data_IF_521868592810
#
_entry.id   IF_521868592810
#
_cell.length_a   1.000
_cell.length_b   1.000
_cell.length_c   1.000
_cell.angle_alpha   90.00
_cell.angle_beta   90.00
_cell.angle_gamma   90.00
#
_symmetry.space_group_name_H-M   'P 1'
#
loop_
_entity.id
_entity.type
_entity.pdbx_description
1 polymer ?
#
# COMPACT_ATOMS: atom_id res chain seq x y z
N UNK A 1 -6.09 -1.32 -3.90
CA UNK A 1 -4.94 -1.24 -5.00
C UNK A 1 -4.49 -1.88 -5.03
N UNK A 2 -3.87 -3.16 -5.74
CA UNK A 2 -2.39 -3.88 -6.32
C UNK A 2 -1.59 -3.67 -5.48
N UNK A 3 -0.91 -4.11 -4.49
CA UNK A 3 0.40 -3.77 -3.79
C UNK A 3 1.64 -3.82 -4.37
N UNK A 4 1.55 -4.22 -5.41
CA UNK A 4 3.21 -4.18 -6.51
C UNK A 4 2.79 -3.31 -8.04
N UNK A 5 1.54 -2.59 -8.08
CA UNK A 5 1.01 -1.58 -9.02
C UNK A 5 1.24 -0.61 -8.33
N UNK A 6 0.75 -0.19 -7.05
CA UNK A 6 0.21 1.25 -7.15
C UNK A 6 -1.49 1.77 -7.54
N UNK A 7 -1.43 2.91 -7.57
CA UNK A 7 -2.66 3.03 -8.02
C UNK A 7 -2.89 4.69 -7.19
N UNK A 8 -4.39 4.66 -7.38
CA UNK A 8 -4.79 6.68 -7.17
C UNK A 8 -5.37 6.14 -6.77
N UNK A 9 -5.68 7.18 -5.48
CA UNK A 9 -6.81 7.53 -3.87
C UNK A 9 -7.20 8.75 -3.98
N UNK A 10 -8.37 9.21 -3.54
CA UNK A 10 -8.91 11.16 -3.78
C UNK A 10 -8.04 11.33 -2.95
N UNK A 11 -8.22 12.44 -3.13
CA UNK A 11 -7.46 13.50 -1.33
C UNK A 11 -8.78 13.14 -0.28
N UNK A 12 -8.15 13.65 0.92
CA UNK A 12 -9.10 13.61 2.14
C UNK A 12 -9.52 12.08 3.03
N UNK A 13 -9.06 10.90 1.75
CA UNK A 13 -9.41 9.44 2.30
C UNK A 13 -8.65 9.23 3.71
N UNK A 14 -9.14 8.46 4.72
CA UNK A 14 -8.74 8.31 6.10
C UNK A 14 -7.69 6.62 5.84
N UNK A 15 -7.95 5.95 4.85
CA UNK A 15 -7.36 4.52 4.66
C UNK A 15 -7.00 4.41 3.21
N UNK A 16 -6.13 3.88 3.54
CA UNK A 16 -5.99 2.75 1.75
C UNK A 16 -6.22 1.20 2.22
N UNK A 17 -6.70 1.12 0.85
CA UNK A 17 -6.48 -0.45 0.97
C UNK A 17 -6.22 -1.62 -0.33
N UNK A 18 -5.29 -2.33 0.39
CA UNK A 18 -3.91 -2.91 -0.42
C UNK A 18 -4.42 -4.10 -1.01
N UNK A 19 -4.77 -5.02 -2.09
CA UNK A 19 -4.53 -6.36 -2.35
C UNK A 19 -3.16 -7.06 -2.53
N UNK A 20 -2.67 -8.22 -2.29
CA UNK A 20 -1.81 -8.83 -2.09
C UNK A 20 -2.04 -10.55 -2.98
N UNK A 21 -1.35 -10.23 -4.43
CA UNK A 21 -1.73 -11.56 -4.79
C UNK A 21 -0.61 -12.92 -4.86
N UNK A 22 0.32 -12.27 -3.85
CA UNK A 22 1.29 -13.17 -3.95
C UNK A 22 0.93 -14.21 -2.42
N UNK A 23 2.02 -15.57 -2.65
CA UNK A 23 2.16 -16.39 -1.41
C UNK A 23 2.45 -16.14 -0.33
N UNK A 24 2.96 -15.31 0.09
CA UNK A 24 3.89 -14.27 1.26
C UNK A 24 3.04 -13.54 1.76
N UNK A 25 2.89 -12.70 2.96
CA UNK A 25 2.64 -12.00 3.32
C UNK A 25 3.55 -10.73 2.77
N UNK A 26 2.91 -9.51 2.54
CA UNK A 26 3.86 -8.54 2.14
C UNK A 26 3.97 -7.00 2.98
N UNK A 27 4.99 -6.63 3.43
CA UNK A 27 5.07 -5.56 4.60
C UNK A 27 5.81 -4.27 3.62
N UNK A 28 5.11 -3.12 3.77
CA UNK A 28 5.08 -2.20 2.93
C UNK A 28 6.08 -1.08 3.82
N UNK A 29 7.52 -1.12 3.19
CA UNK A 29 8.43 0.04 3.86
C UNK A 29 8.48 1.23 3.22
N UNK A 30 9.15 2.18 3.96
CA UNK A 30 9.54 3.67 3.34
C UNK A 30 8.51 3.98 2.36
N UNK A 31 7.69 4.49 2.83
CA UNK A 31 6.79 5.58 2.81
C UNK A 31 6.33 6.47 3.65
N UNK A 32 6.58 7.86 2.53
CA UNK A 32 6.66 9.10 3.43
C UNK A 32 5.20 10.04 3.22
N UNK A 33 4.07 9.21 2.97
CA UNK A 33 3.14 9.50 2.67
C UNK A 33 2.75 10.61 4.15
N UNK A 34 2.18 11.55 4.61
CA UNK A 34 1.60 12.49 5.50
C UNK A 34 0.19 11.59 6.30
N UNK A 35 0.81 11.03 7.61
CA UNK A 35 -0.36 9.90 8.15
C UNK A 35 0.18 8.83 8.08
N UNK A 36 1.21 8.30 7.52
CA UNK A 36 1.29 6.30 7.08
C UNK A 36 1.77 6.07 8.28
N UNK A 37 1.20 5.09 8.78
CA UNK A 37 1.61 4.42 10.04
C UNK A 37 3.73 4.18 10.50
N UNK A 38 3.84 4.54 11.79
CA UNK A 38 4.96 4.12 12.04
C UNK A 38 5.55 3.01 11.85
N UNK A 39 4.67 1.70 12.39
CA UNK A 39 4.78 0.64 12.13
C UNK A 39 4.35 0.36 10.57
N UNK A 40 5.89 -0.63 10.27
CA UNK A 40 5.50 -1.13 8.08
C UNK A 40 4.15 -2.28 8.67
N UNK A 41 2.87 -1.63 7.47
CA UNK A 41 2.08 -2.48 7.44
C UNK A 41 2.38 -3.61 6.54
N UNK A 42 1.51 -4.66 7.31
CA UNK A 42 1.69 -5.88 6.65
C UNK A 42 0.28 -6.55 6.01
N UNK A 43 0.70 -6.84 4.62
CA UNK A 43 -0.99 -6.76 3.93
C UNK A 43 -0.68 -8.90 3.48
N UNK A 44 -1.95 -9.49 4.05
CA UNK A 44 -1.62 -10.59 4.49
C UNK A 44 -1.33 -11.44 2.97
N UNK A 45 -1.15 -12.86 2.60
CA UNK A 45 -0.72 -13.25 1.87
C UNK A 45 -2.14 -13.82 1.13
N UNK A 46 -2.36 -14.37 -0.16
CA UNK A 46 -3.39 -14.86 -0.62
C UNK A 46 -3.68 -16.39 -0.15
N UNK A 47 -4.78 -16.39 -0.25
CA UNK A 47 -5.59 -17.79 0.29
C UNK A 47 -6.10 -18.17 -0.97
N UNK A 48 -5.39 -19.59 -1.20
CA UNK A 48 -6.09 -20.19 -2.32
C UNK A 48 -5.87 -19.22 -3.90
N UNK A 49 -6.89 -19.31 -4.39
CA UNK A 49 -7.06 -18.12 -5.38
C UNK A 49 -7.62 -16.95 -4.99
N UNK A 50 -8.12 -16.49 -3.56
CA UNK A 50 -8.26 -15.63 -2.93
C UNK A 50 -7.27 -14.64 -2.80
N UNK A 51 -6.93 -13.32 -3.10
CA UNK A 51 -5.92 -12.63 -2.66
C UNK A 51 -5.85 -12.07 -1.62
N UNK A 52 -5.20 -11.94 -0.53
CA UNK A 52 -4.93 -11.29 0.84
C UNK A 52 -5.39 -9.44 0.61
N UNK A 53 -6.21 -9.28 1.33
CA UNK A 53 -6.20 -7.78 1.84
C UNK A 53 -6.07 -7.15 2.95
N UNK A 54 -5.84 -5.83 3.02
CA UNK A 54 -5.45 -5.25 3.95
C UNK A 54 -5.50 -4.03 3.94
N UNK A 55 -5.91 -2.62 5.17
CA UNK A 55 -6.33 -1.56 5.42
C UNK A 55 -5.29 -1.01 5.93
N UNK A 56 -4.57 -0.04 5.68
CA UNK A 56 -3.93 0.83 5.91
C UNK A 56 -4.67 2.17 6.66
N UNK A 57 -4.19 2.36 7.58
CA UNK A 57 -4.62 3.45 8.44
C UNK A 57 -4.53 4.85 8.44
N UNK A 58 -4.58 5.60 7.70
CA UNK A 58 -3.85 7.20 8.01
C UNK A 58 -3.51 7.86 9.24
N UNK A 59 -2.93 8.18 9.72
CA UNK A 59 -3.29 9.27 10.62
C UNK A 59 -3.89 10.85 10.52
N UNK A 60 -4.10 10.73 9.65
CA UNK A 60 -4.51 12.55 9.01
C UNK A 60 -5.44 12.13 7.66
N UNK A 61 -6.45 12.83 7.11
CA UNK A 61 -6.46 13.09 5.42
C UNK A 61 -5.54 12.61 4.97
N UNK A 62 -5.75 11.99 3.57
CA UNK A 62 -4.42 11.60 2.61
C UNK A 62 -4.34 13.55 1.51
N UNK A 63 -3.23 13.81 1.26
CA UNK A 63 -3.33 15.30 0.74
C UNK A 63 -2.23 14.53 -0.43
N UNK A 64 -2.61 15.60 -1.40
CA UNK A 64 -2.35 15.49 -2.48
C UNK A 64 -1.09 15.51 -2.64
N UNK A 65 -0.33 14.09 -3.68
CA UNK A 65 0.78 14.32 -3.78
C UNK A 65 0.87 12.95 -4.59
N UNK A 66 2.29 12.04 -4.93
CA UNK A 66 2.82 11.31 -5.18
C UNK A 66 3.56 10.44 -3.83
N UNK A 67 3.24 9.60 -3.80
CA UNK A 67 4.33 9.00 -2.81
C UNK A 67 4.85 7.31 -3.08
N UNK A 68 5.82 7.00 -3.40
CA UNK A 68 6.34 5.91 -3.34
C UNK A 68 6.51 4.91 -2.42
N UNK A 69 6.47 3.65 -2.56
CA UNK A 69 6.75 2.78 -1.01
C UNK A 69 7.14 1.33 -1.62
N UNK A 70 7.48 0.84 -0.67
CA UNK A 70 9.13 -0.39 -0.87
C UNK A 70 7.68 -1.62 -0.53
N UNK A 71 7.32 -2.47 -0.96
CA UNK A 71 6.36 -3.86 -0.77
C UNK A 71 7.54 -4.65 -1.34
N UNK A 72 7.90 -5.77 0.54
CA UNK A 72 8.96 -6.76 0.14
C UNK A 72 8.40 -8.13 -1.15
N UNK A 73 7.28 -7.54 -1.28
CA UNK A 73 6.73 -9.22 -1.94
C UNK A 73 7.32 -9.09 -3.72
N UNK A 74 7.63 -7.85 -3.93
CA UNK A 74 7.34 -7.10 -5.10
C UNK A 74 8.58 -7.49 -6.14
N UNK A 75 8.59 -8.00 -7.07
CA UNK A 75 10.22 -8.10 -7.70
C UNK A 75 10.22 -6.79 -8.81
N UNK A 76 9.96 -5.55 -8.55
CA UNK A 76 10.38 -4.93 -9.46
C UNK A 76 11.64 -3.61 -9.32
N UNK A 77 11.91 -3.27 -10.36
CA UNK A 77 13.19 -2.39 -10.50
C UNK A 77 12.56 -0.83 -10.04
N UNK A 78 11.64 -0.47 -10.17
CA UNK A 78 10.70 0.54 -9.94
C UNK A 78 10.02 0.64 -8.74
N UNK A 79 9.78 1.12 -7.58
CA UNK A 79 9.08 1.10 -6.82
C UNK A 79 7.41 1.85 -6.73
N UNK A 80 6.39 0.87 -6.77
CA UNK A 80 4.82 1.46 -7.06
C UNK A 80 4.75 2.57 -6.21
N UNK A 81 3.69 3.07 -6.34
CA UNK A 81 3.46 5.09 -6.01
C UNK A 81 1.80 4.66 -5.53
N UNK A 82 1.50 5.77 -4.09
CA UNK A 82 0.56 5.98 -4.14
C UNK A 82 0.29 7.47 -5.01
N UNK A 83 -0.84 7.54 -5.65
CA UNK A 83 -0.94 8.69 -6.68
C UNK A 83 -2.40 9.61 -5.48
N UNK A 84 -2.34 10.79 -5.04
CA UNK A 84 -3.19 10.89 -4.35
C UNK A 84 -3.93 12.47 -4.92
N UNK A 85 -4.95 12.73 -5.49
CA UNK A 85 -5.24 13.73 -6.43
C UNK A 85 -6.92 14.03 -5.81
#
# INVERSE_FOLDING_TARGET
MDICAGGTVSVGVNSINFTNHHSADCTITSCNMPGWPTTDPVIPKKVGSTPGTGTVQLGQPATVGTYPYTPNCCDQATPPAIKVQ
#
